data_IF_844975755634
#
_entry.id   IF_844975755634
#
_cell.length_a   1.000
_cell.length_b   1.000
_cell.length_c   1.000
_cell.angle_alpha   90.00
_cell.angle_beta   90.00
_cell.angle_gamma   90.00
#
_symmetry.space_group_name_H-M   'P 1'
#
loop_
_entity.id
_entity.type
_entity.pdbx_description
1 polymer ?
#
# COMPACT_ATOMS: atom_id res chain seq x y z
N UNK A 1 21.97 -21.89 3.99
CA UNK A 1 22.20 -21.36 2.94
C UNK A 1 21.66 -20.85 2.43
N UNK A 2 21.27 -20.00 1.61
CA UNK A 2 20.28 -19.29 0.43
C UNK A 2 20.93 -19.55 -0.75
N UNK A 3 20.23 -20.18 -1.45
CA UNK A 3 20.08 -20.72 -2.89
C UNK A 3 19.73 -19.62 -3.99
N UNK A 4 20.59 -18.43 -4.81
CA UNK A 4 20.19 -17.47 -5.38
C UNK A 4 20.32 -18.49 -7.05
N UNK A 5 19.37 -18.39 -7.42
CA UNK A 5 19.38 -19.03 -8.78
C UNK A 5 19.62 -17.78 -9.96
N UNK A 6 19.35 -16.77 -9.96
CA UNK A 6 19.51 -15.32 -10.92
C UNK A 6 19.34 -14.43 -9.68
N UNK A 7 20.07 -13.13 -10.29
CA UNK A 7 20.43 -11.51 -10.46
C UNK A 7 19.87 -11.13 -11.57
N UNK A 8 18.86 -10.28 -11.35
CA UNK A 8 18.53 -9.31 -12.59
C UNK A 8 18.88 -7.71 -11.73
N UNK A 9 19.00 -6.96 -12.40
CA UNK A 9 19.64 -5.45 -12.25
C UNK A 9 18.97 -4.96 -13.16
N UNK A 10 17.86 -4.03 -13.22
CA UNK A 10 17.06 -3.11 -14.38
C UNK A 10 17.24 -1.80 -13.80
N UNK A 11 17.52 -0.88 -15.09
CA UNK A 11 17.75 0.67 -14.84
C UNK A 11 16.47 0.88 -14.68
N UNK A 12 15.72 2.29 -13.57
CA UNK A 12 14.45 2.71 -13.44
C UNK A 12 14.80 4.07 -14.41
N UNK A 13 14.07 4.31 -15.08
CA UNK A 13 13.87 5.21 -16.01
C UNK A 13 13.25 6.50 -15.19
N UNK A 14 12.62 6.62 -14.04
CA UNK A 14 12.49 7.79 -12.78
C UNK A 14 13.02 8.09 -11.70
N UNK A 15 14.31 7.19 -12.02
CA UNK A 15 14.76 7.39 -10.55
C UNK A 15 16.74 7.24 -10.80
N UNK A 16 17.91 7.63 -10.40
CA UNK A 16 19.07 7.50 -10.48
C UNK A 16 19.91 5.97 -9.64
N UNK A 17 18.67 5.34 -9.16
CA UNK A 17 18.37 4.18 -8.62
C UNK A 17 18.19 3.00 -9.85
N UNK A 18 18.79 1.54 -9.84
CA UNK A 18 18.25 0.27 -10.32
C UNK A 18 17.60 -0.58 -9.63
N UNK A 19 17.15 -1.15 -9.94
CA UNK A 19 15.99 -2.46 -9.30
C UNK A 19 16.89 -3.71 -9.42
N UNK A 20 17.06 -4.00 -8.24
CA UNK A 20 17.93 -5.43 -8.14
C UNK A 20 16.30 -6.22 -7.54
N UNK A 21 16.63 -7.46 -8.51
CA UNK A 21 15.60 -8.53 -8.63
C UNK A 21 16.45 -9.67 -7.91
N UNK A 22 16.21 -10.76 -7.16
CA UNK A 22 16.61 -11.91 -6.40
C UNK A 22 15.70 -12.84 -6.90
N UNK A 23 16.14 -14.36 -7.36
CA UNK A 23 15.28 -15.46 -7.83
C UNK A 23 16.49 -16.00 -6.68
N UNK A 24 15.67 -16.48 -5.85
CA UNK A 24 15.53 -17.77 -4.91
C UNK A 24 15.42 -19.02 -5.44
N UNK A 25 16.27 -20.53 -5.22
CA UNK A 25 15.44 -21.77 -5.66
C UNK A 25 14.92 -22.43 -4.72
N UNK A 26 14.45 -21.68 -2.80
CA UNK A 26 13.55 -22.13 -1.94
C UNK A 26 12.54 -21.98 -2.16
N UNK A 27 11.57 -22.55 -1.98
CA UNK A 27 9.85 -22.09 -1.90
C UNK A 27 10.11 -21.39 -1.00
N UNK A 28 8.94 -20.03 -1.43
CA UNK A 28 8.61 -18.96 -0.22
C UNK A 28 8.36 -19.49 0.95
N UNK A 29 9.26 -18.85 2.33
CA UNK A 29 8.53 -19.49 3.51
C UNK A 29 7.40 -20.09 3.46
N UNK A 30 6.59 -20.72 3.44
CA UNK A 30 5.22 -20.64 3.70
C UNK A 30 4.48 -20.05 4.83
N UNK A 31 3.84 -19.26 4.83
CA UNK A 31 3.45 -18.06 5.17
C UNK A 31 2.42 -19.09 6.36
N UNK A 32 2.93 -19.64 7.48
CA UNK A 32 2.18 -20.36 9.14
C UNK A 32 1.88 -19.11 9.58
N UNK A 33 0.53 -19.52 9.65
CA UNK A 33 -0.22 -18.71 11.18
C UNK A 33 -0.41 -16.87 10.67
N UNK A 34 -1.07 -16.81 10.05
CA UNK A 34 -1.68 -14.80 9.86
C UNK A 34 -1.79 -14.39 11.25
N UNK A 35 -0.83 -13.48 11.93
CA UNK A 35 -1.21 -12.80 13.33
C UNK A 35 -2.61 -12.07 12.22
N UNK A 36 -3.10 -11.14 13.19
CA UNK A 36 -4.26 -10.73 12.87
C UNK A 36 -3.67 -9.64 11.67
N UNK A 37 -4.29 -9.66 10.75
CA UNK A 37 -4.32 -8.84 9.56
C UNK A 37 -4.47 -6.97 9.53
N UNK A 38 -3.41 -6.42 9.82
CA UNK A 38 -3.10 -4.88 9.09
C UNK A 38 -3.97 -4.32 8.25
N UNK A 39 -5.57 -3.91 8.29
CA UNK A 39 -5.37 -3.29 6.91
C UNK A 39 -4.76 -1.86 6.62
N UNK A 40 -4.33 -1.81 5.59
CA UNK A 40 -3.36 -0.31 5.19
C UNK A 40 -3.55 -0.11 3.98
N UNK A 41 -3.92 1.26 3.82
CA UNK A 41 -3.94 2.03 2.44
C UNK A 41 -2.50 2.58 2.14
N UNK A 42 -2.15 1.44 1.06
CA UNK A 42 -1.01 2.09 -0.09
C UNK A 42 -0.76 3.51 0.15
N UNK A 43 -0.04 4.53 0.73
CA UNK A 43 0.28 5.64 0.73
C UNK A 43 0.98 6.12 -0.95
N UNK A 44 0.96 5.37 -1.96
CA UNK A 44 1.96 5.70 -3.23
C UNK A 44 0.85 5.95 -3.99
N UNK A 45 -0.56 6.20 -3.53
CA UNK A 45 -1.45 6.84 -4.70
C UNK A 45 -2.20 8.11 -4.25
N UNK A 46 -1.09 9.18 -3.49
CA UNK A 46 -1.60 10.50 -4.11
C UNK A 46 -2.04 10.36 -5.12
N UNK A 47 -2.55 10.46 -5.91
CA UNK A 47 -3.07 10.75 -7.47
C UNK A 47 -4.02 11.87 -7.25
N UNK A 48 -3.65 13.30 -6.61
CA UNK A 48 -4.55 13.87 -6.74
C UNK A 48 -5.97 14.52 -8.29
N UNK A 49 -5.06 14.02 -8.79
CA UNK A 49 -6.21 14.02 -10.59
C UNK A 49 -7.13 12.82 -10.34
N UNK A 50 -6.83 11.64 -9.76
CA UNK A 50 -7.40 10.59 -10.26
C UNK A 50 -8.57 10.79 -8.80
N UNK A 51 -8.21 11.09 -7.27
CA UNK A 51 -9.06 11.46 -6.32
C UNK A 51 -9.99 12.67 -6.57
N UNK A 52 -9.65 13.56 -7.56
CA UNK A 52 -10.38 14.13 -7.96
C UNK A 52 -11.69 14.13 -9.01
N UNK A 53 -11.08 13.06 -9.93
CA UNK A 53 -11.81 12.94 -10.49
C UNK A 53 -13.34 11.59 -10.14
N UNK A 54 -12.46 10.64 -8.89
CA UNK A 54 -13.79 9.80 -8.39
C UNK A 54 -14.04 10.87 -7.25
N UNK A 55 -13.62 11.67 -6.86
CA UNK A 55 -14.35 12.48 -6.01
C UNK A 55 -15.95 13.22 -6.36
N UNK A 56 -15.67 14.08 -7.92
CA UNK A 56 -16.47 14.19 -8.63
C UNK A 56 -16.71 15.51 -8.23
N UNK A 57 -17.96 16.09 -9.19
CA UNK A 57 -18.09 17.04 -8.76
C UNK A 57 -19.65 17.29 -6.89
N UNK A 58 -19.32 18.41 -6.03
CA UNK A 58 -20.07 18.35 -5.40
C UNK A 58 -21.54 18.89 -5.82
N UNK A 59 -22.59 18.04 -5.58
CA UNK A 59 -23.81 18.90 -6.25
C UNK A 59 -24.39 20.26 -5.32
N UNK A 60 -24.39 21.32 -5.96
CA UNK A 60 -24.66 22.34 -5.39
C UNK A 60 -26.07 22.31 -4.91
N UNK A 61 -27.18 21.07 -4.34
CA UNK A 61 -28.07 20.93 -3.47
C UNK A 61 -27.50 20.65 -1.98
N UNK A 62 -26.09 21.10 -2.06
CA UNK A 62 -25.78 20.99 -0.79
C UNK A 62 -25.71 22.24 0.11
N UNK A 63 -25.74 23.46 -1.29
CA UNK A 63 -25.88 24.73 -0.11
C UNK A 63 -26.79 25.10 0.42
N UNK A 64 -28.05 24.63 1.08
CA UNK A 64 -28.44 24.77 1.75
C UNK A 64 -28.80 23.74 3.15
N UNK A 65 -28.09 22.74 3.00
CA UNK A 65 -27.91 22.12 4.48
C UNK A 65 -27.45 22.49 5.12
N UNK A 66 -27.20 21.85 6.91
CA UNK A 66 -26.67 22.55 7.50
C UNK A 66 -25.63 21.38 7.69
N UNK A 67 -24.11 22.48 8.45
CA UNK A 67 -22.87 21.92 8.29
C UNK A 67 -22.87 20.58 9.21
N UNK A 68 -23.12 19.79 9.66
CA UNK A 68 -23.16 18.68 10.22
C UNK A 68 -23.81 18.06 8.99
N UNK A 69 -24.67 18.12 8.33
CA UNK A 69 -24.95 17.03 6.88
C UNK A 69 -24.50 17.07 5.97
N UNK A 70 -23.86 18.41 5.35
CA UNK A 70 -22.31 18.46 4.60
C UNK A 70 -20.98 17.89 4.86
N UNK A 71 -20.62 17.96 6.08
CA UNK A 71 -19.67 17.11 6.67
C UNK A 71 -19.69 15.76 6.48
N UNK A 72 -21.02 15.12 7.05
CA UNK A 72 -21.28 13.67 7.06
C UNK A 72 -21.41 13.32 5.23
N UNK A 73 -22.02 14.11 4.19
CA UNK A 73 -21.84 13.88 3.25
C UNK A 73 -20.86 14.18 2.32
N UNK A 74 -19.52 14.77 2.84
CA UNK A 74 -18.59 14.80 2.27
C UNK A 74 -17.33 13.57 2.47
N UNK A 75 -17.81 13.37 3.99
CA UNK A 75 -16.81 12.50 4.56
C UNK A 75 -17.34 11.34 3.97
N UNK A 76 -18.39 11.03 3.66
CA UNK A 76 -18.56 9.86 2.44
C UNK A 76 -18.66 9.39 1.09
N UNK A 77 -18.18 10.90 0.58
CA UNK A 77 -17.64 10.67 -0.69
C UNK A 77 -16.40 10.63 -0.96
N UNK A 78 -15.76 11.33 -0.14
CA UNK A 78 -14.23 11.33 -0.03
C UNK A 78 -14.24 9.82 0.86
N UNK A 79 -14.24 8.79 1.20
CA UNK A 79 -13.89 7.89 1.80
C UNK A 79 -14.08 7.04 0.44
N UNK A 80 -15.58 7.03 -0.16
CA UNK A 80 -15.56 6.35 -1.27
C UNK A 80 -14.63 6.64 -2.50
N UNK A 81 -14.25 7.69 -2.72
CA UNK A 81 -12.81 8.17 -3.46
C UNK A 81 -11.78 7.15 -2.91
N UNK A 82 -11.29 7.35 -1.73
CA UNK A 82 -10.24 6.78 -1.60
C UNK A 82 -10.55 5.51 -1.60
N UNK A 83 -11.84 4.79 -1.52
CA UNK A 83 -11.42 3.26 -1.30
C UNK A 83 -11.39 2.69 -2.99
N UNK A 84 -11.80 3.59 -4.08
CA UNK A 84 -11.37 3.32 -5.40
C UNK A 84 -10.12 3.27 -5.96
N UNK A 85 -9.59 4.59 -5.04
CA UNK A 85 -8.15 4.97 -6.05
C UNK A 85 -7.09 4.29 -5.25
N UNK A 86 -7.35 3.95 -3.77
CA UNK A 86 -6.36 3.14 -2.76
C UNK A 86 -7.24 2.57 -1.65
N UNK A 87 -7.56 1.01 -2.46
CA UNK A 87 -8.44 0.07 -1.63
C UNK A 87 -7.45 0.23 -0.66
N UNK A 88 -8.34 -0.86 0.57
CA UNK A 88 -7.81 -1.41 1.40
C UNK A 88 -6.83 -3.08 1.28
N UNK A 89 -5.82 -2.72 1.59
CA UNK A 89 -4.82 -4.32 1.37
C UNK A 89 -4.81 -4.72 2.85
N UNK A 90 -4.82 -5.92 2.68
CA UNK A 90 -3.97 -6.92 4.30
C UNK A 90 -2.59 -6.75 3.84
N UNK A 91 -2.08 -6.09 4.82
CA UNK A 91 -0.91 -6.40 5.44
C UNK A 91 -0.66 -7.65 6.16
N UNK A 92 -0.14 -8.51 5.44
CA UNK A 92 0.18 -9.80 6.65
C UNK A 92 1.22 -9.21 7.42
N UNK A 93 1.01 -8.88 8.56
CA UNK A 93 2.30 -8.88 9.73
C UNK A 93 2.37 -10.12 9.89
N UNK A 94 3.60 -10.34 9.37
CA UNK A 94 4.59 -11.74 9.14
C UNK A 94 4.79 -10.87 10.81
N UNK A 95 4.59 -11.89 11.79
CA UNK A 95 5.18 -11.91 13.09
C UNK A 95 6.84 -11.28 13.22
N UNK A 96 7.16 -10.86 13.78
CA UNK A 96 9.08 -10.46 14.14
C UNK A 96 9.83 -11.06 12.77
N UNK A 97 9.75 -11.09 11.50
CA UNK A 97 10.79 -11.29 10.99
C UNK A 97 11.50 -10.65 11.27
N UNK A 98 12.56 -11.48 12.29
CA UNK A 98 14.21 -11.12 12.54
C UNK A 98 14.61 -11.54 10.85
N UNK A 99 15.07 -10.56 9.57
CA UNK A 99 15.65 -10.80 8.56
C UNK A 99 16.29 -12.46 8.60
N UNK A 100 16.60 -13.08 7.91
CA UNK A 100 17.56 -14.85 8.23
C UNK A 100 18.66 -14.42 8.39
N UNK A 101 18.99 -13.04 7.77
CA UNK A 101 20.44 -12.75 7.62
C UNK A 101 20.97 -11.23 8.88
N UNK A 102 19.82 -11.16 9.74
CA UNK A 102 20.34 -10.35 10.76
C UNK A 102 20.18 -10.99 12.24
N UNK A 103 21.70 -11.47 12.59
CA UNK A 103 21.74 -12.34 13.49
C UNK A 103 22.58 -10.91 14.80
N UNK A 104 22.75 -11.65 15.79
CA UNK A 104 23.42 -10.51 17.17
C UNK A 104 24.93 -10.28 17.02
N UNK A 105 25.22 -10.85 16.15
CA UNK A 105 27.01 -10.28 15.56
C UNK A 105 27.23 -8.68 14.98
N UNK A 106 26.15 -8.29 14.75
CA UNK A 106 25.68 -7.17 14.02
C UNK A 106 25.06 -5.76 14.77
N UNK A 107 25.86 -6.31 16.21
CA UNK A 107 25.36 -4.88 16.96
C UNK A 107 26.09 -4.25 17.10
#
# INVERSE_FOLDING_TARGET
>A
DLDVRAIDISPLSWSDHSLLRLDFGTPLPHCKEAGPIKWFRPRRLMDPVGFQRELGVIPDSFVHNPSESLVATWNRVAAGALDRIAPLRPLHSGGSRRAPWFTEELR
#
